data_IF_094693987707
#
_entry.id   IF_094693987707
#
_cell.length_a   1.000
_cell.length_b   1.000
_cell.length_c   1.000
_cell.angle_alpha   90.00
_cell.angle_beta   90.00
_cell.angle_gamma   90.00
#
_symmetry.space_group_name_H-M   'P 1'
#
loop_
_entity.id
_entity.type
_entity.pdbx_description
1 polymer ?
#
# COMPACT_ATOMS: atom_id res chain seq x y z
N UNK A 1 23.42 10.56 -2.85
CA UNK A 1 22.04 9.70 -3.34
C UNK A 1 22.38 9.21 -4.67
N UNK A 2 22.30 8.50 -5.18
CA UNK A 2 22.15 7.57 -6.58
C UNK A 2 20.88 6.95 -6.81
N UNK A 3 20.46 7.07 -8.27
CA UNK A 3 19.27 6.27 -8.50
C UNK A 3 19.78 5.24 -8.55
N UNK A 4 18.89 3.80 -8.13
CA UNK A 4 19.25 2.57 -8.60
C UNK A 4 18.39 1.65 -9.51
N UNK A 5 17.01 2.39 -9.38
CA UNK A 5 15.47 2.25 -10.32
C UNK A 5 14.89 2.85 -10.38
N UNK A 6 14.44 3.57 -11.47
CA UNK A 6 13.29 3.89 -11.96
C UNK A 6 12.04 3.94 -11.90
N UNK A 7 11.91 2.12 -12.39
CA UNK A 7 10.53 1.46 -11.75
C UNK A 7 10.89 0.13 -10.76
N UNK A 8 11.03 0.68 -9.76
CA UNK A 8 10.62 -0.20 -8.15
C UNK A 8 9.67 -1.68 -8.42
N UNK A 9 8.82 -2.00 -9.36
CA UNK A 9 7.81 -2.88 -9.56
C UNK A 9 7.87 -3.57 -7.89
N UNK A 10 8.37 -4.12 -7.33
CA UNK A 10 8.37 -5.22 -6.37
C UNK A 10 8.82 -4.96 -5.11
N UNK A 11 8.97 -3.39 -4.77
CA UNK A 11 8.49 -2.58 -3.43
C UNK A 11 7.44 -2.75 -3.10
N UNK A 12 6.06 -2.48 -3.50
CA UNK A 12 5.14 -2.25 -3.43
C UNK A 12 3.78 -3.53 -3.76
N UNK A 13 3.26 -4.03 -3.11
CA UNK A 13 1.99 -4.97 -3.54
C UNK A 13 1.81 -4.50 -4.59
N UNK A 14 1.09 -5.29 -6.08
CA UNK A 14 0.42 -4.74 -7.45
C UNK A 14 -0.81 -3.75 -7.15
N UNK A 15 -1.91 -3.98 -5.90
CA UNK A 15 -2.52 -3.51 -5.91
C UNK A 15 -2.26 -2.14 -5.29
N UNK A 16 -1.25 -1.69 -4.29
CA UNK A 16 -1.08 -0.39 -4.13
C UNK A 16 -0.02 -0.07 -5.25
N UNK A 17 -0.07 -0.08 -6.62
CA UNK A 17 0.14 0.40 -8.20
C UNK A 17 0.08 2.07 -8.29
N UNK A 18 -0.56 2.55 -7.48
CA UNK A 18 -1.38 4.49 -7.58
C UNK A 18 -0.29 4.87 -6.54
N UNK A 19 0.57 4.38 -5.75
CA UNK A 19 1.26 5.24 -4.95
C UNK A 19 2.70 5.52 -6.10
N UNK A 20 2.49 6.68 -5.76
CA UNK A 20 4.24 7.65 -6.09
C UNK A 20 5.15 7.54 -5.01
N UNK A 21 5.99 7.75 -5.40
CA UNK A 21 6.75 8.17 -4.39
C UNK A 21 8.48 7.81 -4.59
N UNK A 22 9.40 7.97 -3.91
CA UNK A 22 11.21 7.78 -3.73
C UNK A 22 11.66 7.30 -2.72
N UNK A 23 12.07 5.93 -2.57
CA UNK A 23 12.21 4.89 -1.15
C UNK A 23 14.02 5.30 -1.14
N UNK A 24 14.51 5.60 -0.46
CA UNK A 24 15.87 5.98 0.03
C UNK A 24 16.49 4.74 1.28
N UNK A 25 17.40 3.98 0.85
CA UNK A 25 17.66 2.73 1.74
C UNK A 25 19.42 2.62 1.17
N UNK A 26 19.76 2.80 2.61
CA UNK A 26 21.28 2.50 2.78
C UNK A 26 21.90 0.73 3.07
N UNK A 27 20.82 0.26 3.30
CA UNK A 27 21.08 -1.33 3.27
C UNK A 27 20.50 -1.86 1.90
N UNK A 28 20.28 -0.88 0.99
CA UNK A 28 19.76 -1.62 -0.44
C UNK A 28 21.71 -1.52 -1.50
N UNK A 29 21.88 -2.86 -1.42
CA UNK A 29 23.15 -2.99 -2.35
C UNK A 29 23.11 -2.45 -3.45
N UNK A 30 24.13 -1.16 -4.03
CA UNK A 30 24.44 -0.17 -5.19
C UNK A 30 24.66 -1.56 -6.48
N UNK A 31 25.25 -2.77 -6.11
CA UNK A 31 25.17 -3.55 -7.06
C UNK A 31 23.72 -4.80 -7.27
N UNK A 32 22.52 -4.26 -7.34
CA UNK A 32 21.56 -5.31 -7.25
C UNK A 32 21.39 -5.35 -9.01
N UNK A 33 21.50 -6.78 -9.11
CA UNK A 33 21.31 -7.27 -10.24
C UNK A 33 19.67 -7.43 -10.89
N UNK A 34 18.63 -7.06 -11.83
CA UNK A 34 17.72 -7.58 -11.87
C UNK A 34 17.06 -8.60 -10.74
N UNK A 35 17.91 -9.92 -11.47
CA UNK A 35 17.67 -11.28 -10.62
C UNK A 35 17.64 -10.84 -9.00
N UNK A 36 18.09 -10.43 -8.19
CA UNK A 36 18.71 -9.74 -6.81
C UNK A 36 17.30 -9.07 -6.53
N UNK A 37 16.56 -8.62 -6.80
CA UNK A 37 15.83 -7.52 -6.63
C UNK A 37 14.42 -8.60 -6.68
N UNK A 38 14.28 -9.40 -7.33
CA UNK A 38 12.95 -10.43 -7.38
C UNK A 38 13.30 -11.36 -6.28
N UNK A 39 14.20 -11.88 -5.70
CA UNK A 39 14.32 -12.78 -4.42
C UNK A 39 14.59 -12.65 -3.40
N UNK A 40 15.11 -11.34 -2.92
CA UNK A 40 15.89 -10.91 -2.19
C UNK A 40 15.30 -10.87 -1.09
N UNK A 41 15.28 -11.66 0.26
CA UNK A 41 14.31 -11.53 1.56
C UNK A 41 14.71 -9.99 2.39
N UNK A 42 15.50 -9.06 2.29
CA UNK A 42 15.08 -7.34 2.24
C UNK A 42 14.16 -6.87 1.22
N UNK A 43 14.02 -7.22 0.07
CA UNK A 43 12.84 -6.48 -0.60
C UNK A 43 11.56 -7.19 -0.27
N UNK A 44 11.28 -8.50 0.33
CA UNK A 44 10.21 -8.43 0.55
C UNK A 44 9.79 -7.90 2.20
N UNK A 45 11.09 -7.87 2.99
CA UNK A 45 10.81 -7.03 3.86
C UNK A 45 10.46 -5.56 4.08
N UNK A 46 11.27 -5.22 3.14
CA UNK A 46 10.93 -3.82 2.76
C UNK A 46 9.78 -3.23 1.64
N UNK A 47 8.75 -4.52 1.49
CA UNK A 47 7.92 -4.52 0.66
C UNK A 47 6.39 -4.41 1.85
N UNK A 48 7.07 -5.54 3.17
CA UNK A 48 6.27 -5.31 4.30
C UNK A 48 5.63 -3.77 4.50
N UNK A 49 7.28 -3.64 4.94
CA UNK A 49 7.09 -2.10 6.09
C UNK A 49 6.67 -1.56 5.00
N UNK A 50 6.55 -1.35 4.36
CA UNK A 50 6.10 -0.02 2.97
C UNK A 50 4.94 -0.24 3.25
N UNK A 51 4.17 -1.30 2.99
CA UNK A 51 2.68 -1.66 3.17
C UNK A 51 2.03 -1.26 4.18
N UNK A 52 2.56 -1.57 5.40
CA UNK A 52 2.06 -1.74 6.59
C UNK A 52 2.19 0.02 6.83
N UNK A 53 2.89 0.84 6.46
CA UNK A 53 3.29 2.24 6.69
C UNK A 53 2.45 2.76 6.48
N UNK A 54 1.84 2.43 5.12
CA UNK A 54 0.86 3.08 3.83
C UNK A 54 -0.33 3.06 4.33
N UNK A 55 -0.90 1.69 4.61
CA UNK A 55 -2.11 1.15 5.54
C UNK A 55 -2.62 1.99 6.63
N UNK A 56 -1.43 2.15 7.03
CA UNK A 56 -1.32 3.37 9.04
C UNK A 56 -1.81 4.64 8.76
N UNK A 57 -0.96 5.02 7.54
CA UNK A 57 -1.29 6.33 6.70
C UNK A 57 -2.95 6.76 6.65
N UNK A 58 -3.21 5.42 5.67
CA UNK A 58 -4.47 5.84 4.77
C UNK A 58 -5.59 5.70 6.59
N UNK A 59 -5.52 4.83 7.08
CA UNK A 59 -5.99 4.44 8.42
C UNK A 59 -6.49 5.95 9.16
N UNK A 60 -5.38 6.59 9.24
CA UNK A 60 -5.08 7.73 10.14
C UNK A 60 -5.94 8.93 9.47
N UNK A 61 -5.34 9.03 8.16
CA UNK A 61 -6.10 10.20 7.58
C UNK A 61 -7.42 9.83 7.71
N UNK A 62 -8.34 8.16 7.46
CA UNK A 62 -9.66 8.45 7.50
C UNK A 62 -10.46 8.99 8.77
N UNK A 63 -9.84 8.64 9.55
CA UNK A 63 -10.33 9.07 11.30
C UNK A 63 -10.07 10.59 11.42
N UNK A 64 -8.79 11.28 10.36
CA UNK A 64 -8.70 13.02 10.70
C UNK A 64 -8.93 13.74 9.59
N UNK A 65 -9.49 13.32 8.60
CA UNK A 65 -10.28 14.03 7.73
C UNK A 65 -10.79 13.12 6.51
N UNK A 66 -12.24 12.65 7.17
CA UNK A 66 -13.11 12.05 6.78
C UNK A 66 -13.69 12.63 5.40
N UNK A 67 -13.67 13.79 4.61
CA UNK A 67 -14.40 14.20 3.69
C UNK A 67 -13.35 14.06 1.99
N UNK A 68 -11.70 14.46 2.57
CA UNK A 68 -10.87 14.02 1.85
C UNK A 68 -10.89 12.73 1.58
N UNK A 69 -10.95 11.69 2.52
CA UNK A 69 -10.69 10.05 2.74
C UNK A 69 -11.95 9.71 2.12
N UNK A 70 -13.20 10.05 2.03
CA UNK A 70 -14.27 9.80 1.19
C UNK A 70 -14.26 10.19 -0.34
N UNK A 71 -13.55 11.71 -0.63
CA UNK A 71 -13.08 11.34 -2.26
C UNK A 71 -12.30 10.99 -2.71
N UNK A 72 -11.04 10.19 -1.80
CA UNK A 72 -9.90 9.35 -2.37
C UNK A 72 -10.60 8.20 -2.15
N UNK A 73 -11.54 7.66 -1.33
CA UNK A 73 -11.72 6.25 -1.60
C UNK A 73 -12.96 5.68 -2.88
N UNK A 74 -13.66 6.99 -2.59
CA UNK A 74 -14.23 6.96 -4.50
C UNK A 74 -13.10 6.75 -5.66
N UNK A 75 -12.76 7.42 -5.83
CA UNK A 75 -11.43 7.26 -6.71
C UNK A 75 -10.62 5.68 -6.82
N UNK A 76 -10.19 5.44 -5.43
CA UNK A 76 -9.48 4.27 -5.30
C UNK A 76 -9.50 3.12 -4.80
N UNK A 77 -10.91 3.33 -4.82
CA UNK A 77 -11.51 1.96 -3.44
C UNK A 77 -11.44 0.57 -4.41
N UNK A 78 -11.11 0.72 -5.76
CA UNK A 78 -10.95 -0.82 -6.67
C UNK A 78 -9.74 -1.13 -6.25
N UNK A 79 -8.42 -0.34 -6.11
CA UNK A 79 -6.91 -1.00 -5.78
C UNK A 79 -6.96 -1.52 -4.14
N UNK A 80 -8.44 -1.23 -3.46
CA UNK A 80 -8.37 -1.69 -2.14
C UNK A 80 -8.99 -2.93 -1.93
N UNK A 81 -10.14 -2.65 -2.72
CA UNK A 81 -11.06 -4.41 -3.04
C UNK A 81 -10.12 -5.11 -3.41
N UNK A 82 -9.03 -4.80 -4.60
CA UNK A 82 -7.70 -5.75 -5.26
C UNK A 82 -7.54 -6.17 -4.65
N UNK A 83 -6.52 -5.40 -3.14
CA UNK A 83 -5.63 -5.77 -2.01
C UNK A 83 -6.16 -6.87 -0.99
N UNK A 84 -7.53 -6.72 -0.84
CA UNK A 84 -8.44 -8.17 0.07
C UNK A 84 -8.23 -9.40 -0.94
N UNK A 85 -8.59 -9.19 -2.16
CA UNK A 85 -9.14 -10.47 -3.00
C UNK A 85 -7.84 -11.66 -3.76
N UNK A 86 -6.85 -10.08 -3.88
CA UNK A 86 -5.36 -11.01 -3.88
C UNK A 86 -4.44 -11.51 -2.76
N UNK A 87 -4.52 -10.36 -2.03
CA UNK A 87 -3.56 -11.02 -0.41
C UNK A 87 -4.47 -12.63 -0.11
N UNK A 88 -3.27 -13.27 0.85
CA UNK A 88 -3.30 -14.59 1.17
C UNK A 88 -3.54 -14.70 2.74
N UNK A 89 -2.59 -13.57 2.89
CA UNK A 89 -2.70 -13.66 4.20
C UNK A 89 -3.79 -13.00 5.11
N UNK A 90 -4.35 -13.45 5.94
CA UNK A 90 -5.93 -13.02 6.50
C UNK A 90 -5.49 -11.73 7.54
N UNK A 91 -4.43 -11.65 8.14
CA UNK A 91 -3.86 -10.39 8.75
C UNK A 91 -4.16 -9.27 8.16
N UNK A 92 -3.39 -9.55 6.93
CA UNK A 92 -3.33 -8.71 5.87
C UNK A 92 -4.41 -8.30 5.10
N UNK A 93 -5.70 -8.90 5.29
CA UNK A 93 -6.93 -8.97 4.28
C UNK A 93 -8.06 -8.13 5.82
N UNK A 94 -7.34 -7.93 6.65
CA UNK A 94 -7.86 -7.68 7.81
C UNK A 94 -7.78 -5.84 8.22
N UNK A 95 -6.55 -5.88 7.76
CA UNK A 95 -5.53 -4.58 7.63
C UNK A 95 -6.41 -3.58 7.17
N UNK A 96 -6.15 -4.58 5.46
CA UNK A 96 -7.01 -3.56 4.06
C UNK A 96 -8.91 -3.47 4.73
N UNK A 97 -9.36 -4.27 5.18
CA UNK A 97 -10.98 -4.14 5.30
C UNK A 97 -11.29 -3.15 6.10
N UNK A 98 -10.18 -2.39 6.29
CA UNK A 98 -10.46 -1.51 7.72
C UNK A 98 -10.68 0.07 6.91
N UNK A 99 -10.16 -0.36 5.80
CA UNK A 99 -10.00 0.67 4.97
C UNK A 99 -11.03 1.00 4.21
N UNK A 100 -12.32 0.29 4.18
CA UNK A 100 -13.38 0.11 3.57
C UNK A 100 -14.37 0.76 3.56
N UNK A 101 -15.16 1.33 3.34
CA UNK A 101 -16.14 2.46 3.41
C UNK A 101 -17.41 1.96 2.75
N UNK A 102 -18.83 2.10 3.75
CA UNK A 102 -20.28 1.41 3.31
C UNK A 102 -21.41 2.68 3.82
N UNK A 103 -21.97 2.81 3.31
CA UNK A 103 -23.76 3.59 3.52
C UNK A 103 -24.02 2.03 4.85
N UNK A 104 -24.74 2.48 5.89
CA UNK A 104 -25.23 2.07 6.86
C UNK A 104 -26.65 1.93 6.90
N UNK A 105 -27.46 1.42 7.29
CA UNK A 105 -29.06 0.89 7.12
C UNK A 105 -29.17 2.38 8.68
N UNK A 106 -28.13 2.17 9.38
CA UNK A 106 -28.76 3.29 10.95
C UNK A 106 -27.98 4.73 10.57
N UNK A 107 -27.32 4.81 9.64
CA UNK A 107 -26.98 6.35 9.14
C UNK A 107 -28.03 7.04 8.70
N UNK A 108 -28.10 8.23 8.87
CA UNK A 108 -28.52 9.09 7.50
C UNK A 108 -28.24 9.09 6.36
N UNK A 109 -29.26 8.94 5.24
CA UNK A 109 -28.60 9.03 3.90
C UNK A 109 -27.49 10.16 3.59
N UNK A 110 -26.38 9.68 3.39
CA UNK A 110 -25.55 11.17 2.68
C UNK A 110 -25.04 10.51 1.67
#
# INVERSE_FOLDING_TARGET
>A
RILIKAKAENILPKWLRFVKGVVDSEDIPLNLSRELLQNSPLINKLRNVLTTRILKFLQDRSKRDVENYLAFYKDYSLFIKEGIVTTQDVHEKEEIAKLLRYESSEQEAG
#
